data_IF_640707950203
#
_entry.id   IF_640707950203
#
_cell.length_a   1.000
_cell.length_b   1.000
_cell.length_c   1.000
_cell.angle_alpha   90.00
_cell.angle_beta   90.00
_cell.angle_gamma   90.00
#
_symmetry.space_group_name_H-M   'P 1'
#
loop_
_entity.id
_entity.type
_entity.pdbx_description
1 polymer ?
#
# COMPACT_ATOMS: atom_id res chain seq x y z
N UNK A 1 -0.52 22.81 20.16
CA UNK A 1 0.29 21.50 20.62
C UNK A 1 -0.80 20.17 20.71
N UNK A 2 -2.00 20.71 20.81
CA UNK A 2 -2.81 19.28 20.76
C UNK A 2 -3.43 19.19 19.54
N UNK A 3 -3.76 20.17 18.20
CA UNK A 3 -3.46 19.74 16.88
C UNK A 3 -3.47 19.54 16.27
N UNK A 4 -1.71 19.81 16.32
CA UNK A 4 -0.68 19.35 15.38
C UNK A 4 -0.26 17.55 15.89
N UNK A 5 -1.00 17.13 17.30
CA UNK A 5 -0.65 15.71 17.43
C UNK A 5 -1.53 14.75 16.65
N UNK A 6 -2.81 15.21 16.43
CA UNK A 6 -4.04 14.84 15.79
C UNK A 6 -3.86 13.96 14.99
N UNK A 7 -3.55 15.37 13.79
CA UNK A 7 -3.05 15.43 12.69
C UNK A 7 -1.82 14.30 12.04
N UNK A 8 -0.62 13.95 12.84
CA UNK A 8 0.29 13.42 12.85
C UNK A 8 0.11 12.19 12.98
N UNK A 9 -0.70 11.83 13.57
CA UNK A 9 -1.80 10.23 14.42
C UNK A 9 -2.45 9.98 12.63
N UNK A 10 -3.16 10.79 12.33
CA UNK A 10 -4.23 10.32 10.83
C UNK A 10 -3.69 9.87 9.68
N UNK A 11 -2.11 10.93 9.42
CA UNK A 11 -1.28 10.41 8.12
C UNK A 11 -0.67 9.19 8.31
N UNK A 12 0.08 8.62 9.60
CA UNK A 12 0.57 7.82 10.14
C UNK A 12 -0.16 6.31 10.13
N UNK A 13 -1.73 6.31 10.58
CA UNK A 13 -2.51 5.51 9.56
C UNK A 13 -3.09 5.12 8.61
N UNK A 14 -2.57 6.75 7.57
CA UNK A 14 -3.01 6.25 6.33
C UNK A 14 -1.67 5.65 5.31
N UNK A 15 -0.80 6.18 5.95
CA UNK A 15 0.56 5.26 5.62
C UNK A 15 0.32 3.90 5.44
N UNK A 16 0.18 3.67 6.86
CA UNK A 16 0.12 1.98 7.21
C UNK A 16 -0.96 1.61 6.65
N UNK A 17 -2.26 1.83 6.35
CA UNK A 17 -3.25 1.37 5.38
C UNK A 17 -2.47 0.97 3.98
N UNK A 18 -1.98 1.81 3.37
CA UNK A 18 -1.57 1.68 2.06
C UNK A 18 -0.62 0.64 2.33
N UNK A 19 0.53 0.82 2.79
CA UNK A 19 1.11 -0.72 3.32
C UNK A 19 0.55 -1.50 3.44
N UNK A 20 0.19 -1.96 4.61
CA UNK A 20 -1.03 -3.30 4.86
C UNK A 20 -1.53 -3.93 3.72
N UNK A 21 -2.14 -2.65 2.86
CA UNK A 21 -3.04 -3.15 1.81
C UNK A 21 -2.60 -3.74 0.83
N UNK A 22 -1.12 -3.42 0.48
CA UNK A 22 -0.27 -3.65 -0.90
C UNK A 22 0.48 -4.91 -0.22
N UNK A 23 0.80 -5.02 1.01
CA UNK A 23 1.13 -6.64 1.47
C UNK A 23 -0.06 -7.90 1.32
N UNK A 24 -1.13 -7.34 1.44
CA UNK A 24 -2.41 -8.45 1.10
C UNK A 24 -2.57 -8.67 -0.60
N UNK A 25 -1.93 -7.58 -1.23
CA UNK A 25 -1.96 -7.68 -2.57
C UNK A 25 -1.26 -8.35 -2.95
N UNK A 26 0.12 -7.79 -2.54
CA UNK A 26 1.23 -9.07 -2.62
C UNK A 26 1.40 -10.48 -2.59
N UNK A 27 0.89 -10.53 -1.43
CA UNK A 27 0.49 -12.17 -1.14
C UNK A 27 -0.52 -12.84 -1.97
N UNK A 28 -1.46 -12.33 -2.61
CA UNK A 28 -2.45 -12.81 -3.55
C UNK A 28 -1.83 -12.72 -5.09
N UNK A 29 -0.61 -11.80 -5.35
CA UNK A 29 -0.30 -11.66 -6.68
C UNK A 29 0.74 -13.17 -6.66
N UNK A 30 1.43 -13.55 -5.57
CA UNK A 30 2.52 -14.46 -5.50
C UNK A 30 1.41 -15.88 -5.73
N UNK A 31 0.55 -15.81 -4.97
CA UNK A 31 -0.28 -17.13 -4.85
C UNK A 31 -0.89 -17.21 -6.86
N UNK A 32 -1.18 -16.04 -7.67
CA UNK A 32 -1.28 -16.49 -9.03
C UNK A 32 -0.28 -16.37 -9.41
N UNK A 33 1.25 -15.91 -9.44
CA UNK A 33 2.07 -16.36 -10.19
C UNK A 33 2.31 -17.36 -9.85
N UNK A 34 2.50 -18.41 -8.69
CA UNK A 34 2.26 -19.90 -8.07
C UNK A 34 1.39 -20.75 -9.15
N UNK A 35 0.19 -20.09 -8.99
CA UNK A 35 -1.05 -21.07 -10.43
C UNK A 35 -0.76 -20.31 -11.43
N UNK A 36 0.01 -19.75 -12.18
CA UNK A 36 0.21 -19.25 -13.30
C UNK A 36 -0.56 -18.63 -14.09
N UNK A 37 -1.40 -18.13 -13.55
CA UNK A 37 -2.17 -17.09 -13.81
C UNK A 37 -1.40 -15.86 -13.78
N UNK A 38 -0.32 -15.36 -14.99
CA UNK A 38 0.66 -14.09 -15.18
C UNK A 38 -0.09 -12.99 -15.35
N UNK A 39 -1.19 -13.17 -16.36
CA UNK A 39 -2.01 -11.56 -16.51
C UNK A 39 -1.90 -10.89 -14.97
N UNK A 40 -3.06 -11.69 -14.49
CA UNK A 40 -3.57 -11.00 -13.13
C UNK A 40 -2.74 -10.87 -12.11
N UNK A 41 -1.69 -12.08 -11.67
CA UNK A 41 -0.40 -12.04 -11.17
C UNK A 41 0.23 -10.41 -11.71
N UNK A 42 0.60 -10.01 -12.62
CA UNK A 42 0.96 -9.00 -13.12
C UNK A 42 0.07 -7.48 -12.76
N UNK A 43 -1.30 -7.32 -13.29
CA UNK A 43 -2.19 -6.50 -12.93
C UNK A 43 -2.00 -6.60 -11.22
N UNK A 44 -2.12 -7.29 -9.93
CA UNK A 44 -1.94 -7.42 -8.79
C UNK A 44 -0.28 -6.38 -8.40
N UNK A 45 0.60 -7.25 -9.12
CA UNK A 45 1.70 -6.10 -8.94
C UNK A 45 1.53 -4.71 -8.96
N UNK A 46 1.05 -4.46 -10.46
CA UNK A 46 0.77 -3.34 -10.76
C UNK A 46 0.37 -2.34 -9.50
N UNK A 47 -0.85 -3.23 -8.71
CA UNK A 47 -1.68 -2.57 -7.74
C UNK A 47 -0.46 -1.81 -6.12
N UNK A 48 -0.10 -3.13 -6.01
CA UNK A 48 1.37 -2.81 -4.97
C UNK A 48 2.03 -2.08 -4.92
N UNK A 49 2.42 -1.79 -6.43
CA UNK A 49 3.45 -0.50 -7.08
C UNK A 49 2.89 0.34 -5.93
N UNK A 50 1.43 0.51 -6.95
CA UNK A 50 0.81 1.81 -7.16
C UNK A 50 0.38 2.28 -5.15
N UNK A 51 0.14 1.44 -3.99
CA UNK A 51 -0.47 1.22 -2.97
C UNK A 51 1.01 2.02 -2.58
N UNK A 52 2.00 1.47 -2.64
CA UNK A 52 2.96 1.88 -1.99
C UNK A 52 3.46 3.42 -2.29
N UNK A 53 3.66 3.55 -3.44
CA UNK A 53 3.84 5.20 -3.96
C UNK A 53 3.06 5.82 -3.28
N UNK A 54 1.54 5.63 -3.51
CA UNK A 54 0.58 6.63 -2.46
C UNK A 54 0.64 6.77 -0.68
N UNK A 55 1.15 5.51 -0.05
CA UNK A 55 1.94 5.59 1.12
C UNK A 55 3.20 6.37 1.15
N UNK A 56 3.88 6.54 -0.14
CA UNK A 56 5.32 7.65 0.31
C UNK A 56 4.90 8.80 -0.22
N UNK A 57 4.10 9.58 -1.17
CA UNK A 57 3.30 10.71 -1.49
C UNK A 57 2.97 11.32 0.02
N UNK A 58 2.13 10.21 0.47
CA UNK A 58 1.38 10.88 2.00
C UNK A 58 2.32 11.07 2.85
N UNK A 59 3.70 9.96 2.77
CA UNK A 59 4.87 10.47 4.11
C UNK A 59 5.64 11.71 3.46
N UNK A 60 6.33 12.11 2.25
CA UNK A 60 6.77 12.89 1.88
C UNK A 60 5.96 14.62 1.81
N UNK A 61 5.03 14.38 1.78
CA UNK A 61 3.96 15.61 1.71
C UNK A 61 3.42 16.32 2.81
N UNK A 62 3.00 15.09 3.79
CA UNK A 62 2.73 15.72 5.10
C UNK A 62 3.63 15.48 6.35
#
# INVERSE_FOLDING_TARGET
MAEERKDKLDYEKSINHWIESSDRDFLTMTNLLKSKDYSWSLFLGHLVIEKLLKALVVKETN
#
